data_IF_476858157190
#
_entry.id   IF_476858157190
#
_cell.length_a   1.000
_cell.length_b   1.000
_cell.length_c   1.000
_cell.angle_alpha   90.00
_cell.angle_beta   90.00
_cell.angle_gamma   90.00
#
_symmetry.space_group_name_H-M   'P 1'
#
loop_
_entity.id
_entity.type
_entity.pdbx_description
1 polymer ?
#
# COMPACT_ATOMS: atom_id res chain seq x y z
N UNK A 1 35.33 0.06 30.26
CA UNK A 1 35.52 -0.17 29.04
C UNK A 1 34.33 0.27 27.97
N UNK A 2 34.32 1.45 27.50
CA UNK A 2 33.44 2.26 26.33
C UNK A 2 33.06 1.53 25.32
N UNK A 3 32.15 1.70 24.91
CA UNK A 3 31.50 1.15 23.35
C UNK A 3 32.49 1.50 22.32
N UNK A 4 33.09 2.58 22.24
CA UNK A 4 33.91 3.19 21.47
C UNK A 4 35.34 2.32 21.57
N UNK A 5 36.25 2.35 23.03
CA UNK A 5 36.95 1.57 22.76
C UNK A 5 37.16 0.11 22.86
N UNK A 6 35.69 -0.18 23.28
CA UNK A 6 35.99 -1.66 22.50
C UNK A 6 35.70 -1.75 20.71
N UNK A 7 35.08 -0.97 20.20
CA UNK A 7 35.54 -1.25 18.51
C UNK A 7 36.52 -0.52 18.12
N UNK A 8 37.49 0.20 18.60
CA UNK A 8 38.65 0.86 18.44
C UNK A 8 39.54 -0.14 18.97
N UNK A 9 39.86 -1.35 20.17
CA UNK A 9 40.73 -1.99 20.39
C UNK A 9 40.34 -3.51 19.80
N UNK A 10 39.49 -4.00 19.95
CA UNK A 10 39.11 -5.44 19.60
C UNK A 10 38.06 -5.52 18.25
N UNK A 11 37.95 -4.58 17.34
CA UNK A 11 37.07 -4.35 15.97
C UNK A 11 37.85 -3.72 14.95
N UNK A 12 39.42 -3.06 15.91
CA UNK A 12 40.02 -1.91 14.66
C UNK A 12 39.34 -1.25 14.00
N UNK A 13 38.35 -0.58 14.78
CA UNK A 13 37.57 0.02 13.99
C UNK A 13 37.56 1.88 14.72
N UNK A 14 37.57 2.81 14.38
CA UNK A 14 37.81 4.06 15.64
C UNK A 14 36.06 4.75 14.65
N UNK A 15 35.27 4.88 15.70
CA UNK A 15 33.93 5.33 15.26
C UNK A 15 34.08 6.36 14.53
N UNK A 16 33.02 7.22 13.75
CA UNK A 16 33.81 8.38 13.07
C UNK A 16 32.41 9.35 13.92
N UNK A 17 31.56 8.99 15.13
CA UNK A 17 30.47 9.67 15.61
C UNK A 17 30.25 9.13 16.74
N UNK A 18 31.34 9.28 17.70
CA UNK A 18 31.28 8.83 18.47
C UNK A 18 30.27 9.01 20.00
N UNK A 19 29.70 10.35 19.93
CA UNK A 19 28.90 11.43 20.07
C UNK A 19 27.50 10.89 20.05
N UNK A 20 26.85 9.90 18.72
CA UNK A 20 25.85 9.19 18.58
C UNK A 20 25.40 8.05 19.72
N UNK A 21 24.13 8.24 20.00
CA UNK A 21 23.51 6.99 21.45
C UNK A 21 23.91 5.82 20.06
N UNK A 22 24.16 4.37 21.16
CA UNK A 22 24.20 3.49 20.49
C UNK A 22 22.67 2.79 20.75
N UNK A 23 22.68 1.44 19.52
CA UNK A 23 21.45 0.71 19.81
C UNK A 23 21.37 -0.50 20.53
N UNK A 24 20.50 -0.75 21.71
CA UNK A 24 20.27 -1.68 22.25
C UNK A 24 19.81 -2.71 21.36
N UNK A 25 20.36 -3.97 20.89
CA UNK A 25 19.67 -5.15 20.19
C UNK A 25 19.32 -6.22 21.19
N UNK A 26 18.65 -6.83 20.55
CA UNK A 26 18.76 -8.55 21.18
C UNK A 26 17.49 -8.30 22.53
N UNK A 27 17.63 -9.32 23.23
CA UNK A 27 16.18 -9.43 24.07
C UNK A 27 16.66 -8.62 25.12
N UNK A 28 15.56 -7.32 25.75
CA UNK A 28 15.69 -6.42 26.91
C UNK A 28 16.03 -6.98 28.26
N UNK A 29 15.48 -8.72 28.63
CA UNK A 29 16.05 -9.09 29.83
C UNK A 29 16.82 -10.08 29.69
N UNK A 30 17.65 -9.94 29.05
CA UNK A 30 19.14 -10.80 29.14
C UNK A 30 19.98 -9.88 30.36
N UNK A 31 21.05 -10.70 30.80
CA UNK A 31 21.95 -9.71 31.84
C UNK A 31 22.95 -9.21 30.57
N UNK A 32 23.02 -8.02 31.13
CA UNK A 32 23.81 -7.18 29.99
C UNK A 32 23.48 -6.97 28.54
N UNK A 33 23.04 -5.63 28.54
CA UNK A 33 23.01 -4.97 26.63
C UNK A 33 23.79 -5.29 25.90
N UNK A 34 23.27 -5.82 24.60
CA UNK A 34 24.33 -5.76 23.61
C UNK A 34 23.71 -4.27 22.89
N UNK A 35 24.97 -3.34 22.62
CA UNK A 35 25.03 -2.46 22.25
C UNK A 35 25.98 -2.31 20.86
N UNK A 36 25.00 -1.90 20.24
CA UNK A 36 25.81 -1.15 18.41
C UNK A 36 25.56 -0.08 18.36
N UNK A 37 27.24 -0.07 18.14
CA UNK A 37 27.02 1.58 17.28
C UNK A 37 25.96 2.17 16.15
N UNK A 38 25.27 3.30 16.12
CA UNK A 38 24.21 3.27 14.94
C UNK A 38 24.75 3.24 13.48
N UNK A 39 26.17 3.73 13.32
CA UNK A 39 26.66 4.02 12.41
C UNK A 39 27.19 2.96 11.71
N UNK A 40 27.54 1.73 12.26
CA UNK A 40 27.74 0.25 11.81
C UNK A 40 26.02 -0.57 11.69
N UNK A 41 24.68 0.14 12.12
CA UNK A 41 23.95 -0.51 11.83
C UNK A 41 22.86 -0.12 10.28
N UNK A 42 22.13 -1.10 9.60
CA UNK A 42 21.51 -1.15 8.69
C UNK A 42 20.36 -1.47 9.18
N UNK A 43 19.12 -0.53 7.98
CA UNK A 43 17.92 -1.47 8.25
C UNK A 43 17.58 -2.36 7.37
N UNK A 44 17.45 -3.39 7.86
CA UNK A 44 17.22 -4.68 6.87
C UNK A 44 15.90 -4.67 5.78
N UNK A 45 16.06 -4.67 4.89
CA UNK A 45 15.18 -4.62 3.44
C UNK A 45 13.94 -5.68 3.83
N UNK A 46 12.78 -5.09 3.18
CA UNK A 46 11.55 -5.88 3.62
C UNK A 46 10.75 -6.09 4.93
N UNK A 47 10.80 -5.02 5.82
CA UNK A 47 10.29 -4.87 6.91
C UNK A 47 8.85 -3.69 6.87
N UNK A 48 7.74 -4.49 7.01
CA UNK A 48 6.40 -3.01 6.97
C UNK A 48 6.44 -2.60 7.90
N UNK A 49 5.90 -1.31 7.50
CA UNK A 49 5.90 -0.28 8.22
C UNK A 49 4.44 -0.38 9.00
N UNK A 50 4.63 -0.32 10.22
CA UNK A 50 2.69 -0.80 10.43
C UNK A 50 2.43 0.38 11.65
N UNK A 51 3.17 1.88 11.00
CA UNK A 51 2.97 2.87 11.82
C UNK A 51 1.95 4.28 11.30
N UNK A 52 1.23 4.82 11.36
CA UNK A 52 0.58 5.87 10.64
C UNK A 52 1.18 6.77 9.75
N UNK A 53 1.11 6.62 8.45
CA UNK A 53 2.09 7.52 7.80
C UNK A 53 1.65 9.01 7.91
N UNK A 54 2.94 9.77 7.70
CA UNK A 54 1.92 11.47 7.75
C UNK A 54 1.56 11.30 6.39
N UNK A 55 0.99 12.96 6.66
CA UNK A 55 -0.04 13.51 5.41
C UNK A 55 0.83 13.48 4.41
N UNK A 56 2.01 13.61 4.05
CA UNK A 56 2.60 13.89 3.38
C UNK A 56 3.30 12.91 2.06
N UNK A 57 3.51 11.53 3.38
CA UNK A 57 3.92 10.53 3.04
C UNK A 57 2.28 9.73 2.40
N UNK A 58 1.23 9.98 2.98
CA UNK A 58 0.05 9.61 2.55
C UNK A 58 -0.69 9.82 1.39
N UNK A 59 -0.30 11.40 1.22
CA UNK A 59 -0.10 11.67 -0.19
C UNK A 59 0.34 11.24 -1.56
N UNK A 60 1.89 11.23 -1.35
CA UNK A 60 2.28 10.26 -2.20
C UNK A 60 2.61 8.96 -2.67
N UNK A 61 1.71 8.20 -1.42
CA UNK A 61 1.26 6.91 -1.50
C UNK A 61 0.06 7.06 -2.42
N UNK A 62 -1.35 7.71 -2.12
CA UNK A 62 -2.07 7.77 -2.81
C UNK A 62 -1.74 8.21 -4.23
N UNK A 63 -1.35 8.95 -4.82
CA UNK A 63 -0.25 9.08 -5.74
C UNK A 63 0.41 8.17 -6.52
N UNK A 64 0.87 7.27 -6.15
CA UNK A 64 1.84 6.30 -6.57
C UNK A 64 0.76 5.43 -6.83
N UNK A 65 0.05 4.86 -5.65
CA UNK A 65 -0.70 3.39 -5.99
C UNK A 65 -2.45 3.72 -7.18
N UNK A 66 -2.77 4.94 -6.55
CA UNK A 66 -4.17 5.27 -7.83
C UNK A 66 -3.67 5.73 -9.01
N UNK A 67 -4.11 4.62 -9.86
CA UNK A 67 -3.39 4.43 -11.22
C UNK A 67 -4.60 4.16 -12.27
N UNK A 68 -4.40 4.38 -13.55
CA UNK A 68 -5.99 4.58 -13.99
C UNK A 68 -6.24 2.90 -14.49
N UNK A 69 -7.73 2.43 -15.15
CA UNK A 69 -7.28 0.78 -14.98
C UNK A 69 -6.55 0.44 -15.97
N UNK A 70 -6.24 1.25 -17.25
CA UNK A 70 -5.64 0.46 -18.58
C UNK A 70 -4.01 0.05 -17.69
N UNK A 71 -2.93 1.17 -16.93
CA UNK A 71 -1.95 1.21 -15.99
C UNK A 71 -1.98 0.12 -14.90
N UNK A 72 -3.35 -0.21 -14.40
CA UNK A 72 -3.27 -0.93 -13.30
C UNK A 72 -3.05 -2.89 -14.09
N UNK A 73 -3.98 -2.90 -15.23
CA UNK A 73 -4.00 -4.13 -15.83
C UNK A 73 -2.41 -4.23 -16.34
N UNK A 74 -1.99 -3.29 -17.00
CA UNK A 74 -0.51 -3.58 -17.40
C UNK A 74 0.38 -3.95 -16.25
N UNK A 75 0.11 -3.05 -14.81
CA UNK A 75 1.17 -4.08 -13.68
C UNK A 75 0.69 -4.99 -13.32
N UNK A 76 -0.40 -5.52 -13.49
CA UNK A 76 -1.01 -6.87 -12.91
C UNK A 76 -0.36 -7.81 -14.20
N UNK A 77 -0.68 -7.52 -15.63
CA UNK A 77 0.26 -8.48 -16.32
C UNK A 77 1.58 -8.74 -16.21
N UNK A 78 2.65 -8.09 -16.40
CA UNK A 78 4.09 -7.56 -16.44
C UNK A 78 4.22 -7.83 -14.68
N UNK A 79 3.73 -8.43 -13.55
CA UNK A 79 3.72 -8.40 -12.18
C UNK A 79 3.84 -10.25 -12.46
N UNK A 80 2.46 -10.71 -13.07
CA UNK A 80 1.94 -12.20 -13.02
C UNK A 80 3.19 -12.69 -14.21
N UNK A 81 3.61 -11.86 -14.99
CA UNK A 81 5.10 -12.87 -16.01
C UNK A 81 5.89 -12.95 -15.77
N UNK A 82 6.72 -11.54 -14.82
CA UNK A 82 8.12 -11.47 -14.12
C UNK A 82 7.88 -12.67 -12.72
N UNK A 83 6.83 -12.59 -11.92
CA UNK A 83 6.93 -14.14 -11.57
C UNK A 83 7.21 -15.28 -12.12
N UNK A 84 6.85 -15.89 -13.29
CA UNK A 84 7.02 -17.37 -13.79
C UNK A 84 6.53 -18.48 -12.95
N UNK A 85 5.40 -18.10 -12.97
CA UNK A 85 4.40 -19.35 -12.33
C UNK A 85 4.68 -20.40 -12.55
N UNK A 86 4.40 -20.55 -13.74
CA UNK A 86 4.77 -21.98 -14.38
C UNK A 86 6.30 -22.49 -14.41
N UNK A 87 7.27 -21.89 -14.24
CA UNK A 87 8.88 -22.20 -13.78
C UNK A 87 9.20 -22.74 -12.46
N UNK A 88 7.80 -22.52 -11.73
CA UNK A 88 8.37 -22.84 -10.02
C UNK A 88 7.73 -24.73 -9.74
N UNK A 89 8.43 -25.00 -9.28
CA UNK A 89 8.41 -26.53 -9.25
C UNK A 89 7.20 -27.25 -8.01
N UNK A 90 6.46 -26.59 -7.03
CA UNK A 90 5.50 -26.72 -6.72
C UNK A 90 4.56 -26.35 -7.58
N UNK A 91 4.42 -25.49 -8.19
CA UNK A 91 2.92 -25.77 -9.35
C UNK A 91 2.98 -26.73 -10.18
N UNK A 92 3.99 -26.97 -10.66
CA UNK A 92 4.70 -28.73 -11.55
C UNK A 92 4.59 -29.55 -11.13
N UNK A 93 4.76 -29.73 -9.62
CA UNK A 93 4.61 -31.03 -8.62
C UNK A 93 2.84 -31.29 -8.79
N UNK A 94 1.83 -30.02 -8.92
CA UNK A 94 0.45 -30.43 -8.63
C UNK A 94 0.17 -30.40 -10.14
N UNK A 95 0.87 -30.60 -11.11
CA UNK A 95 0.12 -30.43 -12.08
C UNK A 95 -0.66 -29.63 -12.96
N UNK A 96 -0.95 -28.17 -12.27
CA UNK A 96 -1.28 -27.38 -13.15
C UNK A 96 -0.70 -26.39 -13.27
N UNK A 97 -1.98 -25.44 -14.70
CA UNK A 97 -0.60 -24.07 -15.17
C UNK A 97 -1.67 -22.99 -14.90
N UNK A 98 -0.93 -21.74 -14.55
CA UNK A 98 -1.18 -20.49 -14.57
C UNK A 98 -1.61 -19.80 -16.05
N UNK A 99 -2.75 -19.36 -16.10
CA UNK A 99 -2.75 -18.43 -17.47
C UNK A 99 -2.05 -17.23 -17.38
N UNK A 100 -1.43 -16.73 -18.81
CA UNK A 100 -1.07 -15.57 -18.56
C UNK A 100 -1.75 -14.08 -19.01
N UNK A 101 -2.74 -14.36 -19.21
CA UNK A 101 -3.82 -13.29 -19.61
C UNK A 101 -4.95 -13.35 -18.89
N UNK A 102 -5.94 -12.48 -19.03
CA UNK A 102 -7.00 -11.65 -18.07
C UNK A 102 -8.23 -12.68 -19.00
N UNK A 103 -8.78 -13.63 -17.94
CA UNK A 103 -9.90 -14.31 -18.71
C UNK A 103 -11.14 -13.00 -18.74
N UNK A 104 -11.49 -13.53 -20.55
CA UNK A 104 -12.95 -12.75 -20.87
C UNK A 104 -14.09 -13.44 -20.23
N UNK A 105 -14.97 -12.12 -20.03
CA UNK A 105 -16.28 -12.47 -19.68
C UNK A 105 -17.18 -11.58 -20.44
N UNK A 106 -17.98 -12.23 -20.40
CA UNK A 106 -19.66 -11.36 -21.08
C UNK A 106 -20.22 -10.65 -20.28
N UNK A 107 -20.27 -9.63 -20.25
CA UNK A 107 -20.80 -8.24 -19.17
C UNK A 107 -21.61 -7.95 -20.14
N UNK A 108 -22.91 -6.92 -19.35
CA UNK A 108 -24.21 -6.39 -19.69
C UNK A 108 -24.17 -5.11 -19.10
N UNK A 109 -24.18 -4.08 -19.94
CA UNK A 109 -24.55 -2.52 -18.55
C UNK A 109 -26.02 -2.92 -18.90
N UNK A 110 -26.55 -2.48 -17.83
CA UNK A 110 -28.02 -2.31 -17.49
C UNK A 110 -28.06 -0.53 -18.22
N UNK A 111 -29.59 -0.41 -18.41
CA UNK A 111 -30.38 0.96 -18.89
C UNK A 111 -30.67 1.26 -17.48
N UNK A 112 -30.31 2.50 -17.16
CA UNK A 112 -30.31 3.34 -15.81
C UNK A 112 -31.94 3.64 -15.89
N UNK A 113 -32.52 3.79 -14.83
CA UNK A 113 -33.84 3.83 -14.06
C UNK A 113 -34.02 5.28 -14.22
N UNK A 114 -35.01 5.88 -14.96
CA UNK A 114 -35.54 7.31 -14.56
C UNK A 114 -36.01 7.47 -13.31
N UNK A 115 -35.59 9.21 -12.69
CA UNK A 115 -36.05 9.03 -11.65
C UNK A 115 -36.71 10.36 -11.40
N UNK A 116 -37.87 10.08 -10.51
CA UNK A 116 -38.81 11.44 -10.34
C UNK A 116 -38.66 12.12 -9.29
N UNK A 117 -38.66 13.91 -9.43
CA UNK A 117 -38.68 14.52 -8.63
C UNK A 117 -39.84 15.37 -8.96
N UNK A 118 -40.19 16.49 -7.77
CA UNK A 118 -41.63 17.08 -7.37
C UNK A 118 -42.27 17.37 -8.95
N UNK A 119 -41.65 17.60 -10.02
CA UNK A 119 -42.11 18.63 -11.46
C UNK A 119 -41.19 18.17 -12.32
N UNK A 120 -40.33 17.24 -12.23
CA UNK A 120 -39.03 17.21 -13.30
C UNK A 120 -38.64 15.30 -13.18
N UNK A 121 -38.07 14.85 -14.40
CA UNK A 121 -37.12 13.24 -14.16
C UNK A 121 -35.87 13.53 -14.28
N UNK A 122 -35.33 13.27 -13.82
CA UNK A 122 -33.55 13.02 -13.89
C UNK A 122 -33.30 11.11 -14.28
N UNK A 123 -32.55 11.29 -15.70
CA UNK A 123 -31.77 10.07 -16.21
C UNK A 123 -30.46 10.39 -15.67
N UNK A 124 -29.82 9.04 -14.74
CA UNK A 124 -28.51 8.82 -14.83
C UNK A 124 -27.58 8.92 -15.75
N UNK A 125 -26.36 9.31 -15.81
CA UNK A 125 -25.46 9.51 -16.91
C UNK A 125 -24.28 8.31 -16.54
N UNK A 126 -24.04 7.75 -16.55
CA UNK A 126 -22.54 7.20 -16.28
C UNK A 126 -22.55 6.95 -15.04
N UNK A 127 -23.71 6.24 -13.77
CA UNK A 127 -23.98 6.60 -12.68
C UNK A 127 -23.92 7.54 -11.83
N UNK A 128 -23.88 8.75 -13.16
CA UNK A 128 -24.24 10.30 -12.06
C UNK A 128 -25.34 10.65 -12.20
N UNK A 129 -25.88 11.58 -11.21
CA UNK A 129 -26.86 12.80 -11.33
C UNK A 129 -26.74 13.69 -10.90
N UNK A 130 -27.67 14.97 -10.70
CA UNK A 130 -27.28 16.38 -10.49
C UNK A 130 -28.62 16.30 -10.15
N UNK A 131 -28.87 17.25 -8.51
CA UNK A 131 -30.15 17.82 -7.79
C UNK A 131 -30.34 19.40 -8.79
N UNK A 132 -29.39 19.40 -10.41
CA UNK A 132 -29.38 20.88 -10.26
C UNK A 132 -30.87 21.72 -11.06
N UNK A 133 -31.42 22.16 -10.38
CA UNK A 133 -32.70 23.31 -10.40
C UNK A 133 -34.20 21.93 -10.42
N UNK A 134 -34.30 20.95 -9.36
CA UNK A 134 -35.18 19.66 -9.29
C UNK A 134 -35.12 19.98 -7.86
N UNK A 135 -36.50 19.92 -7.05
CA UNK A 135 -36.80 20.21 -5.83
C UNK A 135 -37.04 18.54 -5.41
N UNK A 136 -36.97 17.93 -4.19
CA UNK A 136 -37.04 16.79 -3.47
C UNK A 136 -39.03 16.45 -3.87
N UNK A 137 -38.85 15.42 -4.07
CA UNK A 137 -40.09 14.67 -4.33
C UNK A 137 -41.32 14.87 -3.56
N UNK A 138 -40.96 14.60 -2.42
CA UNK A 138 -41.34 15.14 -1.29
C UNK A 138 -40.55 15.53 0.04
N UNK A 139 -40.60 17.35 0.05
CA UNK A 139 -39.17 17.90 0.84
C UNK A 139 -40.32 17.92 2.61
N UNK A 140 -39.53 18.14 3.48
CA UNK A 140 -39.81 18.34 5.03
C UNK A 140 -40.16 19.98 4.83
N UNK A 141 -40.89 20.57 5.69
CA UNK A 141 -40.65 22.07 5.95
C UNK A 141 -40.24 22.05 8.01
N UNK A 142 -39.13 22.58 7.85
CA UNK A 142 -38.31 22.96 8.59
C UNK A 142 -38.88 24.15 9.60
N UNK A 143 -40.13 24.10 10.36
CA UNK A 143 -40.58 25.44 11.24
C UNK A 143 -39.35 25.73 12.10
N UNK A 144 -39.14 26.99 11.86
CA UNK A 144 -38.57 27.96 12.68
C UNK A 144 -39.28 28.38 14.21
#
# INVERSE_FOLDING_TARGET
MTVEEYFARKKNYRLQYPLMPTVWVGNPQRQGPILLPAELCMIVPGQPVNRKMTEGQTSSMIKYAATSTTVRKDKIMKSSNDTRHNDDLCIRQFSFCIGNEFEQIQARVLAPSVWEYDKRTVMPSKGVWRQENVKFFKGAEIKS
#
